data_IF_825587467512
#
_entry.id   IF_825587467512
#
_cell.length_a   1.000
_cell.length_b   1.000
_cell.length_c   1.000
_cell.angle_alpha   90.00
_cell.angle_beta   90.00
_cell.angle_gamma   90.00
#
_symmetry.space_group_name_H-M   'P 1'
#
loop_
_entity.id
_entity.type
_entity.pdbx_description
1 polymer ?
#
# COMPACT_ATOMS: atom_id res chain seq x y z
N UNK A 1 -29.56 21.11 -7.56
CA UNK A 1 -28.79 19.78 -7.62
C UNK A 1 -29.57 18.82 -6.73
N UNK A 2 -29.70 17.95 -8.05
CA UNK A 2 -30.35 16.58 -7.34
C UNK A 2 -29.84 15.80 -6.58
N UNK A 3 -30.55 14.82 -5.65
CA UNK A 3 -29.82 13.86 -4.98
C UNK A 3 -28.85 13.43 -5.46
N UNK A 4 -29.08 12.33 -6.59
CA UNK A 4 -27.95 11.47 -7.18
C UNK A 4 -26.94 12.31 -7.72
N UNK A 5 -27.11 13.54 -8.21
CA UNK A 5 -25.90 14.19 -8.43
C UNK A 5 -25.11 14.31 -7.14
N UNK A 6 -25.51 14.51 -6.22
CA UNK A 6 -24.81 15.00 -4.70
C UNK A 6 -24.24 13.63 -4.27
N UNK A 7 -24.67 12.25 -4.17
CA UNK A 7 -23.64 11.00 -4.15
C UNK A 7 -23.00 10.56 -5.21
N UNK A 8 -23.61 11.20 -6.52
CA UNK A 8 -22.34 10.87 -7.32
C UNK A 8 -21.19 11.53 -7.51
N UNK A 9 -21.29 12.58 -6.82
CA UNK A 9 -19.96 13.29 -6.83
C UNK A 9 -19.09 12.99 -5.31
N UNK A 10 -19.81 13.04 -4.46
CA UNK A 10 -19.67 12.05 -3.27
C UNK A 10 -18.52 10.65 -3.28
N UNK A 11 -19.05 9.84 -4.34
CA UNK A 11 -18.82 8.55 -4.96
C UNK A 11 -17.35 8.66 -5.53
N UNK A 12 -17.48 9.77 -6.62
CA UNK A 12 -16.09 10.11 -7.12
C UNK A 12 -15.22 10.87 -6.10
N UNK A 13 -15.31 11.50 -4.78
CA UNK A 13 -14.29 12.33 -4.54
C UNK A 13 -13.74 11.24 -3.22
N UNK A 14 -14.72 9.93 -2.89
CA UNK A 14 -14.02 8.77 -2.28
C UNK A 14 -12.81 8.12 -3.01
N UNK A 15 -13.77 7.78 -4.14
CA UNK A 15 -12.70 7.07 -5.61
C UNK A 15 -10.96 7.77 -5.61
N UNK A 16 -11.19 9.14 -5.64
CA UNK A 16 -10.46 9.87 -5.52
C UNK A 16 -9.19 10.04 -4.46
N UNK A 17 -9.82 9.56 -3.22
CA UNK A 17 -9.06 9.78 -1.85
C UNK A 17 -8.53 8.75 -1.41
N UNK A 18 -9.26 7.14 -1.96
CA UNK A 18 -8.72 5.74 -2.40
C UNK A 18 -7.62 5.50 -3.33
N UNK A 19 -7.67 6.13 -4.46
CA UNK A 19 -6.52 6.45 -5.63
C UNK A 19 -5.49 7.08 -5.08
N UNK A 20 -5.41 8.38 -4.51
CA UNK A 20 -4.16 8.98 -3.66
C UNK A 20 -3.63 8.20 -2.64
N UNK A 21 -4.59 7.38 -1.64
CA UNK A 21 -3.77 6.73 -0.71
C UNK A 21 -2.86 5.45 -1.21
N UNK A 22 -2.83 4.83 -2.46
CA UNK A 22 -2.99 4.34 -2.98
C UNK A 22 -1.58 4.25 -3.74
N UNK A 23 -1.33 6.18 -4.08
CA UNK A 23 -0.50 7.13 -4.80
C UNK A 23 0.67 7.32 -3.94
N UNK A 24 0.65 7.65 -2.82
CA UNK A 24 0.98 7.72 -1.65
C UNK A 24 1.79 7.10 -1.29
N UNK A 25 1.12 5.36 -1.08
CA UNK A 25 1.97 4.11 -0.75
C UNK A 25 2.99 3.69 -2.14
N UNK A 26 2.94 4.15 -2.72
CA UNK A 26 3.91 3.47 -4.42
C UNK A 26 5.21 4.94 -4.22
N UNK A 27 4.72 6.52 -3.42
CA UNK A 27 5.57 7.10 -3.50
C UNK A 27 7.07 6.95 -2.40
N UNK A 28 5.88 6.19 -1.42
CA UNK A 28 6.88 6.16 -0.06
C UNK A 28 7.49 5.42 -0.42
N UNK A 29 7.11 4.06 -1.33
CA UNK A 29 8.07 3.16 -1.27
C UNK A 29 8.74 3.51 -2.16
N UNK A 30 9.24 4.16 -2.84
CA UNK A 30 9.92 4.19 -3.97
C UNK A 30 11.05 5.44 -3.73
N UNK A 31 10.92 6.35 -2.79
CA UNK A 31 11.93 7.03 -2.11
C UNK A 31 12.46 6.40 -1.09
N UNK A 32 11.81 5.18 -0.12
CA UNK A 32 12.86 3.95 0.93
C UNK A 32 13.75 3.33 -0.30
N UNK A 33 13.01 3.06 -1.21
CA UNK A 33 14.17 2.01 -2.05
C UNK A 33 15.27 2.78 -2.19
N UNK A 34 14.92 3.66 -3.37
CA UNK A 34 16.22 4.40 -3.31
C UNK A 34 17.29 4.77 -2.19
N UNK A 35 16.70 4.98 -1.15
CA UNK A 35 17.63 5.89 0.13
C UNK A 35 18.49 4.54 0.69
N UNK A 36 17.36 3.52 0.63
CA UNK A 36 17.75 1.85 1.08
C UNK A 36 18.99 1.18 0.13
N UNK A 37 19.12 1.67 -1.61
CA UNK A 37 19.89 0.97 -2.39
C UNK A 37 21.06 1.85 -1.87
N UNK A 38 20.86 3.02 -1.39
CA UNK A 38 22.11 3.85 -1.50
C UNK A 38 22.76 3.67 -0.55
N UNK A 39 22.17 3.31 0.70
CA UNK A 39 22.80 3.05 2.20
C UNK A 39 23.51 1.23 2.17
N UNK A 40 22.77 0.47 1.04
CA UNK A 40 23.52 -1.01 0.84
C UNK A 40 24.55 -0.62 -0.21
N UNK A 41 24.79 0.45 -1.20
CA UNK A 41 25.54 0.33 -1.81
C UNK A 41 26.72 1.14 -1.38
N UNK A 42 26.43 1.47 -0.10
CA UNK A 42 27.50 2.41 0.42
C UNK A 42 28.25 1.29 1.34
N UNK A 43 27.79 0.58 2.21
CA UNK A 43 28.06 -0.58 3.37
C UNK A 43 28.76 -1.56 2.18
N UNK A 44 28.57 -1.67 1.31
CA UNK A 44 29.03 -2.62 -0.06
C UNK A 44 30.40 -2.03 -0.83
N UNK A 45 30.72 -0.59 -0.85
CA UNK A 45 31.60 -0.08 -0.96
C UNK A 45 32.24 0.22 0.13
N UNK A 46 32.67 0.56 1.04
CA UNK A 46 33.09 0.49 2.35
C UNK A 46 33.62 -0.95 3.56
N UNK A 47 32.76 -1.81 3.35
CA UNK A 47 32.71 -3.17 3.82
C UNK A 47 32.03 -3.00 5.33
N UNK A 48 31.99 -3.76 6.18
CA UNK A 48 31.65 -4.26 6.92
C UNK A 48 32.42 -3.41 8.70
N UNK A 49 32.58 -2.04 8.77
CA UNK A 49 33.33 -1.25 9.96
C UNK A 49 32.15 -0.68 11.08
N UNK A 50 32.45 -0.36 12.41
CA UNK A 50 31.43 0.11 13.14
C UNK A 50 31.25 1.37 12.94
N UNK A 51 31.55 2.16 11.77
CA UNK A 51 31.46 3.34 11.51
C UNK A 51 29.75 3.30 10.65
N UNK A 52 29.65 2.07 10.19
CA UNK A 52 28.51 1.49 9.08
C UNK A 52 27.72 1.47 9.66
N UNK A 53 27.28 1.19 11.48
CA UNK A 53 26.22 1.11 11.98
C UNK A 53 25.51 2.78 11.95
N UNK A 54 25.97 3.86 11.49
CA UNK A 54 25.43 4.77 11.03
C UNK A 54 24.41 5.00 9.84
N UNK A 55 24.92 3.99 9.15
CA UNK A 55 23.80 3.42 8.14
C UNK A 55 23.12 2.42 7.83
N UNK A 56 23.45 1.31 8.88
CA UNK A 56 22.25 -0.40 8.92
C UNK A 56 21.08 0.27 10.17
N UNK A 57 21.46 0.90 11.23
CA UNK A 57 20.49 1.40 12.22
C UNK A 57 19.67 2.21 11.03
N UNK A 58 19.54 3.26 10.75
CA UNK A 58 18.70 3.95 9.87
C UNK A 58 17.78 3.01 8.79
N UNK A 59 18.60 1.72 7.91
CA UNK A 59 17.43 0.76 7.28
C UNK A 59 16.85 0.49 7.78
N UNK A 60 16.98 -0.12 9.54
CA UNK A 60 16.17 -0.77 10.38
C UNK A 60 14.92 0.26 10.42
N UNK A 61 14.98 1.25 10.56
CA UNK A 61 13.92 2.68 11.00
C UNK A 61 12.89 2.69 9.79
N UNK A 62 13.78 3.14 8.37
CA UNK A 62 13.03 3.62 7.26
C UNK A 62 12.00 1.94 7.01
N UNK A 63 12.92 0.95 6.97
CA UNK A 63 12.14 -0.11 6.78
C UNK A 63 10.99 -0.54 7.55
N UNK A 64 10.95 -0.25 8.78
CA UNK A 64 9.90 -0.67 9.88
C UNK A 64 8.96 0.97 9.70
N UNK A 65 9.41 1.71 8.97
CA UNK A 65 8.53 3.02 8.75
C UNK A 65 7.82 2.63 7.42
N UNK A 66 8.29 2.39 6.69
CA UNK A 66 8.02 1.91 5.39
C UNK A 66 6.63 0.87 5.58
N UNK A 67 6.98 -0.07 6.56
CA UNK A 67 6.26 -1.09 6.64
C UNK A 67 4.55 -1.00 7.40
N UNK A 68 4.86 0.24 8.33
CA UNK A 68 3.64 1.09 8.93
C UNK A 68 3.03 1.94 8.08
N UNK A 69 3.67 2.83 7.22
CA UNK A 69 2.97 3.87 6.62
C UNK A 69 2.29 2.76 5.21
N UNK A 70 2.79 1.69 4.94
CA UNK A 70 1.93 1.47 3.73
C UNK A 70 0.65 0.23 4.55
N UNK A 71 0.98 -0.42 5.38
CA UNK A 71 -0.11 -0.63 5.95
C UNK A 71 -1.31 0.30 6.12
N UNK A 72 -1.13 1.58 6.75
CA UNK A 72 -2.00 2.44 7.28
C UNK A 72 -2.73 3.20 5.89
N UNK A 73 -1.82 3.21 4.71
CA UNK A 73 -2.21 3.83 3.61
C UNK A 73 -3.07 2.48 3.13
N UNK A 74 -3.00 1.65 2.90
CA UNK A 74 -3.83 0.29 2.52
C UNK A 74 -5.20 0.69 3.40
N UNK A 75 -5.01 0.86 4.91
CA UNK A 75 -6.41 0.65 5.40
C UNK A 75 -7.30 1.89 5.05
N UNK A 76 -6.26 3.41 4.91
CA UNK A 76 -7.07 4.28 4.22
C UNK A 76 -7.88 4.24 3.02
N UNK A 77 -7.17 3.42 2.19
CA UNK A 77 -7.36 3.32 0.87
C UNK A 77 -8.84 1.98 0.96
N UNK A 78 -8.68 1.51 2.02
CA UNK A 78 -10.26 0.21 1.62
C UNK A 78 -11.09 1.05 2.86
N UNK A 79 -10.92 2.18 3.27
CA UNK A 79 -12.03 2.63 4.00
C UNK A 79 -12.53 3.47 3.20
N UNK A 80 -12.11 4.06 2.34
CA UNK A 80 -13.08 5.19 1.03
C UNK A 80 -13.50 4.29 0.25
N UNK A 81 -12.70 3.16 -0.11
CA UNK A 81 -13.30 2.29 -1.41
C UNK A 81 -14.81 1.55 -0.64
N UNK A 82 -14.62 1.28 1.20
CA UNK A 82 -15.46 1.12 1.60
C UNK A 82 -17.09 2.20 1.36
N UNK A 83 -16.90 3.06 1.51
CA UNK A 83 -17.68 4.25 1.44
C UNK A 83 -17.96 4.90 0.04
N UNK A 84 -16.94 4.70 -0.91
CA UNK A 84 -18.00 4.45 -2.05
C UNK A 84 -19.21 3.24 -3.07
N UNK A 85 -18.83 2.21 -2.01
CA UNK A 85 -19.54 0.74 -2.28
C UNK A 85 -20.90 1.07 -1.27
N UNK A 86 -20.61 2.24 -0.61
CA UNK A 86 -22.37 1.92 0.15
C UNK A 86 -22.67 3.36 -0.91
N UNK A 87 -21.88 3.79 -1.14
CA UNK A 87 -22.64 5.33 -1.90
C UNK A 87 -23.30 4.82 -3.06
N UNK A 88 -22.45 3.63 -3.98
CA UNK A 88 -23.00 3.31 -5.22
C UNK A 88 -24.78 2.78 -4.59
N UNK A 89 -24.60 1.63 -3.58
CA UNK A 89 -25.96 1.11 -3.32
C UNK A 89 -26.83 1.92 -2.95
N UNK A 90 -27.09 3.13 -2.34
CA UNK A 90 -27.61 4.38 -2.43
C UNK A 90 -28.18 4.76 -3.84
N UNK A 91 -27.36 5.07 -4.71
CA UNK A 91 -27.68 5.16 -5.86
C UNK A 91 -28.20 4.39 -6.70
N UNK A 92 -28.30 2.76 -6.52
CA UNK A 92 -28.85 1.90 -7.23
C UNK A 92 -30.50 1.77 -6.48
N UNK A 93 -30.53 2.11 -5.75
CA UNK A 93 -32.15 2.12 -4.73
C UNK A 93 -32.81 3.85 -5.36
N UNK A 94 -31.96 4.60 -5.66
CA UNK A 94 -32.28 5.72 -6.41
C UNK A 94 -32.69 5.91 -7.83
N UNK A 95 -31.51 4.97 -8.56
CA UNK A 95 -32.27 4.99 -10.28
C UNK A 95 -31.52 3.48 -10.02
N UNK A 96 -32.90 2.35 -10.37
CA UNK A 96 -32.64 0.99 -10.27
C UNK A 96 -32.01 0.72 -11.49
N UNK A 97 -32.28 1.22 -12.55
CA UNK A 97 -31.97 0.92 -13.68
C UNK A 97 -30.43 0.76 -14.11
N UNK A 98 -29.45 1.54 -13.27
CA UNK A 98 -28.13 1.64 -13.24
C UNK A 98 -27.57 0.34 -13.25
N UNK A 99 -28.49 -0.51 -12.22
CA UNK A 99 -27.88 -1.86 -11.93
C UNK A 99 -26.07 -1.72 -11.28
N UNK A 100 -25.99 -1.00 -10.67
CA UNK A 100 -24.57 -1.26 -10.62
C UNK A 100 -24.23 -2.09 -9.53
N UNK A 101 -24.97 -2.65 -8.12
CA UNK A 101 -24.59 -3.39 -8.04
C UNK A 101 -24.24 -4.97 -8.58
N UNK A 102 -25.20 -5.24 -9.44
CA UNK A 102 -24.94 -6.97 -10.16
C UNK A 102 -23.66 -6.46 -11.10
N UNK A 103 -23.80 -5.18 -12.07
CA UNK A 103 -22.35 -5.07 -12.58
C UNK A 103 -21.03 -5.24 -11.72
N UNK A 104 -21.02 -4.66 -10.51
CA UNK A 104 -20.25 -5.14 -10.11
C UNK A 104 -19.57 -6.35 -9.68
N UNK A 105 -21.06 -7.33 -9.06
CA UNK A 105 -21.02 -8.34 -8.56
C UNK A 105 -20.23 -9.15 -9.41
N UNK A 106 -20.74 -9.21 -10.62
CA UNK A 106 -20.61 -9.80 -12.01
C UNK A 106 -18.90 -9.46 -12.34
N UNK A 107 -18.28 -8.43 -11.99
CA UNK A 107 -17.41 -7.85 -12.74
C UNK A 107 -16.35 -8.63 -11.59
N UNK A 108 -16.47 -8.71 -10.53
CA UNK A 108 -16.06 -9.27 -8.60
C UNK A 108 -15.68 -10.81 -9.34
N UNK A 109 -17.03 -11.50 -9.76
CA UNK A 109 -17.05 -13.09 -10.40
C UNK A 109 -16.32 -13.09 -11.12
N UNK A 110 -16.51 -12.83 -12.16
CA UNK A 110 -15.35 -12.87 -13.61
C UNK A 110 -13.44 -13.00 -13.07
N UNK A 111 -13.36 -11.46 -12.69
CA UNK A 111 -12.06 -11.28 -11.55
C UNK A 111 -11.46 -12.50 -10.91
N UNK A 112 -12.56 -13.02 -9.78
CA UNK A 112 -11.84 -14.16 -9.15
C UNK A 112 -11.88 -15.70 -9.62
N UNK A 113 -12.87 -15.90 -10.79
CA UNK A 113 -12.81 -16.71 -11.28
C UNK A 113 -11.24 -16.86 -12.34
N UNK A 114 -11.11 -15.75 -12.70
CA UNK A 114 -9.45 -15.36 -13.37
C UNK A 114 -8.37 -15.42 -12.77
N UNK A 115 -8.42 -14.97 -11.45
CA UNK A 115 -7.11 -14.78 -10.58
C UNK A 115 -6.87 -15.61 -9.68
N UNK A 116 -7.91 -16.52 -9.51
CA UNK A 116 -7.76 -17.49 -7.97
C UNK A 116 -6.85 -17.17 -6.51
N UNK A 117 -5.52 -18.45 -6.77
CA UNK A 117 -4.56 -17.78 -5.73
C UNK A 117 -4.41 -16.53 -5.69
N UNK A 118 -4.21 -15.82 -6.66
CA UNK A 118 -3.32 -14.02 -6.62
C UNK A 118 -4.71 -13.45 -5.77
N UNK A 119 -5.75 -13.30 -6.23
CA UNK A 119 -6.91 -12.62 -5.47
C UNK A 119 -7.04 -12.74 -3.75
N UNK A 120 -6.44 -13.81 -3.15
CA UNK A 120 -6.65 -14.67 -1.64
C UNK A 120 -5.08 -13.67 -1.10
N UNK A 121 -3.99 -13.19 -1.78
CA UNK A 121 -2.93 -12.53 -1.87
C UNK A 121 -3.84 -10.63 -1.40
N UNK A 122 -3.70 -9.97 0.13
CA UNK A 122 -3.96 -8.73 -0.06
C UNK A 122 -2.79 -8.22 -0.47
N UNK A 123 -2.98 -7.16 -1.35
CA UNK A 123 -1.53 -6.45 -1.58
C UNK A 123 -0.87 -6.05 -0.76
N UNK A 124 -1.64 -4.88 0.07
CA UNK A 124 -1.44 -5.10 1.61
C UNK A 124 0.02 -5.61 2.12
N UNK A 125 -0.19 -7.05 2.32
CA UNK A 125 0.77 -8.19 2.51
C UNK A 125 2.38 -7.50 1.39
N UNK A 126 2.07 -8.40 0.04
CA UNK A 126 3.01 -7.69 -0.41
C UNK A 126 4.06 -6.19 -0.19
N UNK A 127 3.30 -5.06 -0.11
CA UNK A 127 4.52 -3.84 0.42
C UNK A 127 4.66 -4.14 1.67
N UNK A 128 3.86 -4.36 2.96
CA UNK A 128 4.71 -4.71 4.13
C UNK A 128 6.08 -5.66 3.91
N UNK A 129 5.52 -6.65 3.49
CA UNK A 129 6.76 -7.65 3.15
C UNK A 129 8.05 -6.93 3.00
N UNK A 130 7.81 -6.33 1.93
CA UNK A 130 9.14 -5.62 1.07
C UNK A 130 9.51 -4.89 2.03
N UNK A 131 9.14 -3.66 2.55
CA UNK A 131 9.49 -2.97 3.35
C UNK A 131 10.18 -3.71 5.11
N UNK A 132 9.54 -5.07 5.63
CA UNK A 132 10.43 -5.86 6.52
C UNK A 132 11.59 -6.23 6.03
N UNK A 133 11.71 -6.80 4.79
CA UNK A 133 12.44 -7.19 4.35
C UNK A 133 14.08 -6.04 4.13
N UNK A 134 13.91 -4.83 4.15
CA UNK A 134 14.73 -3.80 4.11
C UNK A 134 14.95 -3.59 5.31
N UNK A 135 14.32 -3.41 6.96
CA UNK A 135 14.49 -3.64 8.16
C UNK A 135 14.96 -4.70 8.48
N UNK A 136 14.87 -5.71 8.00
CA UNK A 136 15.53 -7.02 8.44
C UNK A 136 17.34 -7.15 7.67
N UNK A 137 17.46 -6.57 6.32
CA UNK A 137 18.79 -6.31 6.29
C UNK A 137 19.26 -5.44 6.84
N UNK A 138 18.93 -4.30 6.87
CA UNK A 138 19.88 -3.62 7.87
C UNK A 138 20.10 -3.85 9.38
N UNK A 139 18.97 -5.10 10.37
CA UNK A 139 19.38 -5.85 10.97
C UNK A 139 20.32 -6.80 11.12
N UNK A 140 20.36 -7.68 10.06
CA UNK A 140 21.39 -8.41 9.72
C UNK A 140 22.48 -7.95 9.68
N UNK A 141 22.84 -6.84 8.83
CA UNK A 141 24.09 -6.02 8.75
C UNK A 141 24.50 -5.06 10.43
N UNK A 142 24.09 -4.77 11.02
CA UNK A 142 24.12 -4.38 12.17
C UNK A 142 24.58 -5.80 12.99
N UNK A 143 23.87 -6.79 13.31
CA UNK A 143 24.47 -7.73 13.85
C UNK A 143 25.95 -8.21 13.41
N UNK A 144 26.16 -8.22 12.00
CA UNK A 144 27.37 -8.95 11.50
C UNK A 144 28.62 -7.85 11.96
N UNK A 145 28.10 -6.38 11.88
CA UNK A 145 29.11 -5.48 12.76
C UNK A 145 29.57 -5.44 14.10
N UNK A 146 28.28 -5.85 14.78
CA UNK A 146 28.41 -6.20 16.20
C UNK A 146 28.98 -7.40 16.31
N UNK A 147 29.40 -8.17 15.87
CA UNK A 147 29.72 -9.40 16.42
C UNK A 147 30.90 -10.15 15.36
N UNK A 148 31.30 -9.44 14.49
CA UNK A 148 32.52 -9.81 13.82
C UNK A 148 33.71 -8.94 14.03
#
# INVERSE_FOLDING_TARGET
MEMNEILLRHWEDQRAKARHSEDQRSSLTNMILVISSVGLGFVAQRGLQNSMLAVTLPLIVIGLYGAIGTAKLAERASYHNAHARALSRRLDGLVPDLRLRETYSDARSRHSARHGLVEKVRLRYVWVTLHLGIALTGLFLSLAILLG
#
